data_IF_983105539880
#
_entry.id   IF_983105539880
#
_cell.length_a   1.000
_cell.length_b   1.000
_cell.length_c   1.000
_cell.angle_alpha   90.00
_cell.angle_beta   90.00
_cell.angle_gamma   90.00
#
_symmetry.space_group_name_H-M   'P 1'
#
loop_
_entity.id
_entity.type
_entity.pdbx_description
1 polymer ?
#
# COMPACT_ATOMS: atom_id res chain seq x y z
N UNK A 1 17.50 -19.70 44.66
CA UNK A 1 16.39 -19.31 43.56
C UNK A 1 16.60 -18.15 42.64
N UNK A 2 16.71 -17.82 41.29
CA UNK A 2 16.72 -16.78 40.58
C UNK A 2 15.28 -16.37 40.25
N UNK A 3 14.49 -15.53 39.64
CA UNK A 3 13.12 -15.12 39.20
C UNK A 3 13.01 -15.53 38.07
N UNK A 4 12.17 -16.26 37.14
CA UNK A 4 11.67 -16.17 35.99
C UNK A 4 11.01 -15.22 35.74
N UNK A 5 12.28 -14.86 34.51
CA UNK A 5 11.50 -13.39 33.61
C UNK A 5 10.28 -13.99 32.83
N UNK A 6 9.48 -13.34 33.17
CA UNK A 6 7.95 -13.55 32.64
C UNK A 6 7.99 -13.52 31.13
N UNK A 7 7.07 -14.48 30.38
CA UNK A 7 7.11 -14.40 28.95
C UNK A 7 5.97 -13.32 28.72
N UNK A 8 6.56 -12.35 28.53
CA UNK A 8 5.99 -11.36 27.95
C UNK A 8 7.21 -10.96 26.64
N UNK A 9 6.64 -11.67 25.61
CA UNK A 9 7.45 -11.63 24.25
C UNK A 9 7.25 -10.42 24.20
N UNK A 10 8.73 -9.70 23.87
CA UNK A 10 8.74 -8.57 23.29
C UNK A 10 8.12 -8.81 21.49
N UNK A 11 7.12 -8.33 21.22
CA UNK A 11 6.96 -7.89 20.24
C UNK A 11 7.83 -6.83 19.04
N UNK A 12 8.89 -7.73 18.36
CA UNK A 12 9.67 -6.52 17.15
C UNK A 12 8.60 -5.86 16.78
N UNK A 13 8.84 -4.21 17.17
CA UNK A 13 7.92 -3.74 16.21
C UNK A 13 8.23 -3.80 15.01
N UNK A 14 7.97 -3.95 13.56
CA UNK A 14 8.69 -3.57 12.28
C UNK A 14 9.07 -2.36 12.40
N UNK A 15 10.02 -1.99 11.64
CA UNK A 15 10.77 -0.70 10.95
C UNK A 15 10.22 -1.14 9.68
N UNK A 16 10.20 -1.85 9.22
CA UNK A 16 9.71 -2.45 7.35
C UNK A 16 8.53 -3.09 7.01
N UNK A 17 7.73 -2.37 6.25
CA UNK A 17 6.05 -3.19 5.90
C UNK A 17 6.68 -5.21 5.47
N UNK A 18 5.98 -5.47 5.63
CA UNK A 18 6.49 -6.86 4.72
C UNK A 18 5.69 -6.98 3.43
N UNK A 19 6.72 -7.99 2.94
CA UNK A 19 6.39 -8.55 1.39
C UNK A 19 5.06 -9.45 1.42
N UNK A 20 4.54 -9.76 2.52
CA UNK A 20 3.22 -11.11 2.44
C UNK A 20 2.46 -10.13 1.47
N UNK A 21 1.88 -11.24 0.72
CA UNK A 21 0.90 -10.89 -0.61
C UNK A 21 1.48 -10.21 -1.95
N UNK A 22 2.51 -9.94 -1.70
CA UNK A 22 3.43 -9.09 -2.68
C UNK A 22 3.73 -9.84 -3.76
N UNK A 23 2.67 -11.09 -4.63
CA UNK A 23 2.73 -12.33 -5.43
C UNK A 23 1.69 -12.08 -6.48
N UNK A 24 1.47 -12.50 -7.80
CA UNK A 24 0.65 -12.81 -8.55
C UNK A 24 -0.47 -13.74 -7.83
N UNK A 25 -1.56 -13.10 -7.96
CA UNK A 25 -3.04 -13.97 -7.60
C UNK A 25 -4.10 -13.60 -8.26
N UNK A 26 -4.94 -15.18 -8.10
CA UNK A 26 -6.25 -14.77 -9.04
C UNK A 26 -6.90 -14.05 -8.72
N UNK A 27 -8.66 -13.73 -8.85
CA UNK A 27 -9.51 -13.18 -8.28
C UNK A 27 -9.97 -14.15 -6.92
N UNK A 28 -10.14 -15.80 -6.90
CA UNK A 28 -10.75 -16.31 -6.17
C UNK A 28 -9.81 -16.06 -4.28
N UNK A 29 -8.43 -16.01 -5.29
CA UNK A 29 -7.51 -16.13 -3.51
C UNK A 29 -7.43 -15.00 -3.17
N UNK A 30 -7.96 -13.86 -4.38
CA UNK A 30 -7.61 -12.04 -3.96
C UNK A 30 -8.76 -12.32 -2.88
N UNK A 31 -9.91 -12.56 -3.28
CA UNK A 31 -11.35 -12.07 -3.14
C UNK A 31 -11.23 -12.66 -0.93
N UNK A 32 -10.60 -14.36 -0.93
CA UNK A 32 -10.67 -14.97 0.03
C UNK A 32 -9.72 -14.27 1.25
N UNK A 33 -8.61 -13.41 0.66
CA UNK A 33 -7.87 -13.02 1.42
C UNK A 33 -8.48 -12.04 1.95
N UNK A 34 -8.86 -10.77 1.56
CA UNK A 34 -9.42 -9.76 1.66
C UNK A 34 -10.90 -9.68 2.41
N UNK A 35 -11.80 -11.18 2.31
CA UNK A 35 -12.62 -11.23 3.20
C UNK A 35 -11.91 -11.44 4.70
N UNK A 36 -11.03 -12.69 4.46
CA UNK A 36 -10.47 -13.30 5.81
C UNK A 36 -9.98 -11.75 6.63
N UNK A 37 -8.83 -11.13 5.98
CA UNK A 37 -8.34 -9.74 6.89
C UNK A 37 -9.49 -8.90 7.26
N UNK A 38 -10.82 -8.25 6.59
CA UNK A 38 -12.03 -8.00 6.70
C UNK A 38 -12.45 -8.58 8.10
N UNK A 39 -12.56 -9.66 7.81
CA UNK A 39 -13.33 -10.11 9.43
C UNK A 39 -12.60 -9.97 10.55
N UNK A 40 -10.90 -10.50 10.27
CA UNK A 40 -9.97 -10.26 11.47
C UNK A 40 -9.91 -8.88 11.98
N UNK A 41 -10.02 -7.97 10.82
CA UNK A 41 -9.92 -6.49 11.58
C UNK A 41 -11.31 -6.30 12.22
N UNK A 42 -12.56 -6.66 12.36
CA UNK A 42 -13.50 -6.25 13.26
C UNK A 42 -13.32 -6.90 14.85
N UNK A 43 -12.24 -7.42 14.65
CA UNK A 43 -11.98 -7.54 16.80
C UNK A 43 -11.43 -6.70 17.34
N UNK A 44 -10.85 -5.42 16.10
CA UNK A 44 -9.63 -4.75 16.66
C UNK A 44 -10.73 -3.40 16.89
N UNK A 45 -10.26 -2.27 18.12
CA UNK A 45 -11.01 -0.99 17.99
C UNK A 45 -11.58 -0.58 16.98
N UNK A 46 -12.75 0.31 17.18
CA UNK A 46 -12.71 1.02 15.62
C UNK A 46 -11.37 2.12 15.26
N UNK A 47 -11.37 2.80 16.02
CA UNK A 47 -10.53 4.26 16.20
C UNK A 47 -8.99 3.70 16.25
N UNK A 48 -8.76 2.11 16.29
CA UNK A 48 -7.40 1.80 16.34
C UNK A 48 -7.08 1.77 15.41
N UNK A 49 -7.97 1.60 14.56
CA UNK A 49 -7.97 0.93 12.98
C UNK A 49 -7.99 2.31 11.75
N UNK A 50 -9.46 3.28 12.48
CA UNK A 50 -9.35 4.15 11.84
C UNK A 50 -8.11 5.37 11.60
N UNK A 51 -7.90 5.28 13.00
CA UNK A 51 -6.64 6.91 13.32
C UNK A 51 -5.24 6.50 11.89
N UNK A 52 -4.98 5.42 11.95
CA UNK A 52 -4.10 5.34 10.49
C UNK A 52 -4.54 5.20 9.35
N UNK A 53 -5.75 4.85 9.18
CA UNK A 53 -6.13 4.74 7.67
C UNK A 53 -6.73 6.21 7.60
N UNK A 54 -6.93 7.07 8.12
CA UNK A 54 -6.86 8.23 8.03
C UNK A 54 -5.81 9.21 7.45
N UNK A 55 -4.46 9.33 8.31
CA UNK A 55 -3.59 10.08 7.94
C UNK A 55 -3.00 9.18 6.48
N UNK A 56 -2.92 8.03 6.21
CA UNK A 56 -3.12 7.30 4.77
C UNK A 56 -3.64 7.66 3.52
N UNK A 57 -5.16 7.99 3.51
CA UNK A 57 -5.64 8.79 3.00
C UNK A 57 -5.63 10.17 2.81
N UNK A 58 -5.42 11.12 3.93
CA UNK A 58 -5.03 12.72 3.98
C UNK A 58 -3.67 12.78 3.02
N UNK A 59 -3.25 11.74 3.44
CA UNK A 59 -1.62 11.80 2.84
C UNK A 59 -1.53 11.77 1.66
N UNK A 60 -2.36 10.49 0.96
CA UNK A 60 -2.77 10.37 -0.18
C UNK A 60 -3.26 11.44 -1.24
N UNK A 61 -4.34 11.42 -0.44
CA UNK A 61 -4.93 13.02 -0.52
C UNK A 61 -4.62 14.57 -1.19
N UNK A 62 -3.12 14.71 -0.54
CA UNK A 62 -2.41 15.45 -0.31
C UNK A 62 -1.24 15.38 -2.12
N UNK A 63 -1.00 14.48 -2.06
CA UNK A 63 0.13 13.52 -2.84
C UNK A 63 -0.56 13.86 -4.35
N UNK A 64 -2.36 13.53 -4.24
CA UNK A 64 -2.68 13.18 -5.77
C UNK A 64 -2.96 14.40 -6.93
N UNK A 65 -2.94 15.46 -6.94
CA UNK A 65 -2.73 16.49 -7.82
C UNK A 65 -1.87 16.47 -8.24
N UNK A 66 -0.43 16.38 -7.81
CA UNK A 66 0.82 17.23 -7.80
C UNK A 66 0.86 15.46 -9.04
N UNK A 67 1.09 14.69 -8.06
CA UNK A 67 1.19 13.34 -9.22
C UNK A 67 0.00 12.60 -9.83
N UNK A 68 -0.93 13.16 -10.34
CA UNK A 68 -1.87 13.32 -11.40
C UNK A 68 -1.10 14.48 -12.84
N UNK A 69 -0.74 15.65 -12.21
CA UNK A 69 -0.12 16.30 -13.04
C UNK A 69 1.48 15.45 -13.64
N UNK A 70 1.64 14.89 -13.17
CA UNK A 70 3.37 14.10 -13.26
C UNK A 70 2.89 13.08 -14.52
N UNK A 71 1.35 12.59 -13.73
CA UNK A 71 1.62 11.68 -15.15
C UNK A 71 0.64 11.90 -16.17
N UNK A 72 -0.16 13.26 -16.65
CA UNK A 72 -0.41 13.69 -17.66
C UNK A 72 0.46 14.47 -18.32
N UNK A 73 1.56 15.16 -17.66
CA UNK A 73 2.48 15.14 -18.52
C UNK A 73 3.90 14.24 -19.22
N UNK A 74 4.01 12.69 -18.69
CA UNK A 74 4.70 12.16 -19.09
C UNK A 74 4.18 10.56 -19.37
N UNK A 75 2.93 9.87 -19.25
CA UNK A 75 2.86 8.94 -18.85
C UNK A 75 2.29 8.58 -20.60
N UNK A 76 1.29 9.50 -20.98
CA UNK A 76 0.69 9.54 -22.54
C UNK A 76 1.85 8.62 -23.37
N UNK A 77 2.78 9.26 -23.55
CA UNK A 77 3.80 8.78 -24.65
C UNK A 77 5.04 7.92 -24.30
N UNK A 78 4.81 7.27 -22.75
CA UNK A 78 5.67 6.58 -22.15
C UNK A 78 5.88 4.98 -22.83
N UNK A 79 7.32 4.88 -23.88
CA UNK A 79 7.07 3.37 -24.31
C UNK A 79 7.20 2.29 -22.93
N UNK A 80 8.02 2.86 -21.77
CA UNK A 80 7.94 1.82 -20.74
C UNK A 80 7.19 2.13 -19.64
N UNK A 81 6.01 2.04 -19.68
CA UNK A 81 5.27 2.88 -18.25
C UNK A 81 5.39 1.37 -17.12
N UNK A 82 5.21 2.28 -15.96
CA UNK A 82 6.21 1.34 -14.93
C UNK A 82 4.95 0.27 -14.73
N UNK A 83 3.82 -0.06 -15.30
CA UNK A 83 2.81 -0.92 -15.45
C UNK A 83 3.15 -2.29 -16.16
N UNK A 84 4.18 -2.29 -16.98
CA UNK A 84 4.48 -3.26 -17.73
C UNK A 84 5.96 -3.88 -17.25
N UNK A 85 7.07 -3.22 -16.74
CA UNK A 85 8.13 -3.56 -16.11
C UNK A 85 8.33 -3.99 -14.58
N UNK A 86 7.63 -3.20 -13.59
CA UNK A 86 7.92 -3.57 -12.45
C UNK A 86 6.87 -4.36 -11.75
N UNK A 87 7.10 -5.41 -11.18
CA UNK A 87 6.39 -6.61 -10.36
C UNK A 87 5.74 -5.64 -9.35
N UNK A 88 5.27 -4.62 -8.90
CA UNK A 88 4.33 -4.05 -8.93
C UNK A 88 3.06 -4.92 -8.17
N UNK A 89 2.95 -5.31 -6.94
CA UNK A 89 1.70 -6.03 -6.17
C UNK A 89 1.60 -5.17 -4.64
N UNK A 90 0.03 -5.52 -4.46
CA UNK A 90 -0.55 -5.26 -3.31
C UNK A 90 0.16 -6.17 -2.37
N UNK A 91 1.18 -5.58 -1.34
CA UNK A 91 1.46 -6.20 0.14
C UNK A 91 0.35 -6.13 1.51
N UNK A 92 0.45 -6.66 2.17
CA UNK A 92 -0.25 -7.02 3.48
C UNK A 92 -1.05 -5.62 4.02
N UNK A 93 0.48 -4.73 4.30
CA UNK A 93 -0.32 -3.36 4.41
C UNK A 93 -1.26 -2.25 3.50
N UNK A 94 -1.01 -2.59 2.15
CA UNK A 94 -1.94 -2.32 1.19
C UNK A 94 -3.21 -2.78 1.69
N UNK A 95 -3.27 -4.14 1.98
CA UNK A 95 -4.24 -4.88 2.07
C UNK A 95 -5.34 -4.37 3.34
N UNK A 96 -4.81 -4.36 4.56
CA UNK A 96 -5.05 -3.88 5.61
C UNK A 96 -5.43 -2.34 5.36
N UNK A 97 -4.95 -1.73 4.57
CA UNK A 97 -5.68 -0.28 4.44
C UNK A 97 -7.13 -0.40 3.78
N UNK A 98 -7.21 -1.18 2.85
CA UNK A 98 -7.75 -1.41 1.68
C UNK A 98 -9.54 -1.85 2.48
N UNK A 99 -9.06 -3.24 3.47
CA UNK A 99 -10.33 -3.55 3.85
C UNK A 99 -10.89 -2.47 5.18
N UNK A 100 -9.47 -1.79 5.39
CA UNK A 100 -10.17 -0.86 6.78
C UNK A 100 -11.15 0.53 6.46
N UNK A 101 -10.79 0.68 4.95
CA UNK A 101 -10.99 1.92 4.33
C UNK A 101 -12.80 1.83 3.67
N UNK A 102 -13.45 0.95 3.55
CA UNK A 102 -14.60 -0.14 3.37
C UNK A 102 -15.21 1.34 2.17
N UNK A 103 -14.26 1.74 1.17
CA UNK A 103 -15.43 2.27 -0.12
C UNK A 103 -15.31 1.00 -1.23
N UNK A 104 -14.53 0.67 -1.74
CA UNK A 104 -14.30 -0.49 -2.45
C UNK A 104 -12.96 -0.96 -2.80
N UNK A 105 -13.04 -2.18 -3.43
CA UNK A 105 -11.52 -3.36 -3.29
C UNK A 105 -11.42 -3.42 -5.26
N UNK A 106 -10.28 -3.29 -5.13
CA UNK A 106 -9.95 -3.50 -6.67
C UNK A 106 -10.09 -4.96 -7.17
N UNK A 107 -10.39 -5.69 -8.20
CA UNK A 107 -10.80 -6.72 -8.67
C UNK A 107 -10.34 -7.94 -8.54
N UNK A 108 -9.07 -7.14 -7.85
CA UNK A 108 -8.16 -8.29 -8.09
C UNK A 108 -6.50 -7.94 -7.64
N UNK A 109 -5.65 -8.57 -7.44
CA UNK A 109 -4.43 -8.27 -7.58
C UNK A 109 -3.68 -7.56 -8.85
N UNK A 110 -2.45 -7.04 -9.00
CA UNK A 110 -2.17 -5.97 -10.40
C UNK A 110 -2.02 -7.29 -11.45
N UNK A 111 -1.55 -8.11 -11.14
CA UNK A 111 -1.33 -9.27 -12.09
C UNK A 111 -1.87 -10.61 -11.53
N UNK A 112 -2.45 -11.25 -12.68
CA UNK A 112 -2.72 -13.00 -12.45
C UNK A 112 -1.19 -14.08 -11.96
N UNK A 113 -0.85 -13.50 -13.45
CA UNK A 113 0.27 -14.38 -13.24
C UNK A 113 1.95 -13.35 -13.55
N UNK A 114 2.91 -13.94 -13.13
CA UNK A 114 4.50 -12.74 -13.10
C UNK A 114 4.86 -12.07 -14.42
N UNK A 115 4.29 -12.44 -15.61
CA UNK A 115 4.51 -11.91 -16.85
C UNK A 115 3.34 -11.09 -17.59
N UNK A 116 1.98 -11.08 -16.55
CA UNK A 116 0.93 -9.90 -17.32
C UNK A 116 1.10 -8.83 -17.08
N UNK A 117 0.83 -8.22 -18.16
CA UNK A 117 0.75 -6.65 -17.72
C UNK A 117 -0.22 -6.19 -16.38
N UNK A 118 0.46 -5.22 -15.61
CA UNK A 118 -0.29 -4.46 -14.83
C UNK A 118 -2.32 -4.61 -15.18
N UNK A 119 -2.82 -5.59 -14.99
CA UNK A 119 -4.43 -5.19 -15.56
C UNK A 119 -5.06 -4.06 -15.27
N UNK A 120 -4.69 -2.86 -14.08
CA UNK A 120 -5.34 -1.76 -14.15
C UNK A 120 -4.70 -0.67 -15.15
N UNK A 121 -3.30 -0.70 -15.89
CA UNK A 121 -3.23 0.01 -17.09
C UNK A 121 -4.25 -0.19 -17.85
N UNK A 122 -4.55 1.39 -18.24
CA UNK A 122 -5.61 1.56 -19.02
C UNK A 122 -4.82 2.58 -20.43
N UNK A 123 -5.27 2.91 -21.60
CA UNK A 123 -5.05 3.99 -22.38
C UNK A 123 -3.73 4.91 -22.25
N UNK A 124 -4.86 5.89 -21.22
CA UNK A 124 -4.30 6.95 -20.46
C UNK A 124 -3.32 6.96 -19.32
N UNK A 125 -3.12 5.63 -18.93
CA UNK A 125 -2.74 5.37 -17.48
C UNK A 125 -3.45 4.37 -16.83
N UNK A 126 -3.50 4.61 -15.34
CA UNK A 126 -4.08 3.46 -14.32
C UNK A 126 -5.75 3.92 -14.09
N UNK A 127 -6.50 2.91 -14.34
CA UNK A 127 -7.38 3.36 -14.33
C UNK A 127 -8.00 3.07 -12.73
N UNK A 128 -7.85 2.77 -12.17
CA UNK A 128 -7.92 2.83 -10.47
C UNK A 128 -7.25 4.53 -10.14
N UNK A 129 -8.42 5.24 -9.21
CA UNK A 129 -8.23 6.07 -8.53
C UNK A 129 -6.64 5.79 -7.48
N UNK A 130 -6.48 6.91 -7.07
CA UNK A 130 -4.53 6.58 -6.16
C UNK A 130 -5.08 5.99 -4.65
N UNK A 131 -6.12 6.40 -4.35
CA UNK A 131 -6.17 5.80 -2.78
C UNK A 131 -6.47 4.22 -3.10
N UNK A 132 -6.81 3.42 -4.34
CA UNK A 132 -6.52 2.19 -4.88
C UNK A 132 -5.85 1.41 -4.91
N UNK A 133 -4.47 2.38 -5.43
CA UNK A 133 -4.04 1.49 -6.11
C UNK A 133 -2.34 1.12 -4.73
N UNK A 134 -1.70 0.04 -5.16
CA UNK A 134 -0.57 0.07 -4.14
C UNK A 134 -0.14 1.00 -3.66
N UNK A 135 0.77 0.75 -2.14
CA UNK A 135 1.44 2.59 -2.23
C UNK A 135 2.70 2.43 -3.08
N UNK A 136 3.64 1.07 -3.15
CA UNK A 136 4.38 1.90 -4.20
C UNK A 136 3.68 2.47 -5.35
N UNK A 137 2.56 2.41 -5.91
CA UNK A 137 2.22 3.40 -6.97
C UNK A 137 2.03 4.60 -6.27
N UNK A 138 2.19 5.08 -4.85
CA UNK A 138 1.88 5.85 -4.48
C UNK A 138 3.60 6.90 -4.48
N UNK A 139 3.93 6.27 -3.90
CA UNK A 139 5.62 6.73 -3.48
C UNK A 139 6.39 6.54 -4.86
N UNK A 140 6.52 5.79 -5.67
CA UNK A 140 7.07 5.56 -7.01
C UNK A 140 7.92 6.62 -7.42
N UNK A 141 8.60 7.29 -8.16
CA UNK A 141 8.81 8.26 -9.12
C UNK A 141 9.75 7.92 -10.29
N UNK A 142 9.22 7.61 -11.14
CA UNK A 142 10.22 7.25 -12.77
C UNK A 142 11.11 8.42 -12.64
N UNK A 143 11.80 8.34 -13.64
CA UNK A 143 13.21 9.30 -13.78
C UNK A 143 12.10 10.61 -14.18
N UNK A 144 11.30 10.43 -15.41
CA UNK A 144 10.78 11.65 -15.62
C UNK A 144 9.88 12.67 -14.31
N UNK A 145 9.54 11.73 -13.90
CA UNK A 145 8.53 12.50 -12.62
C UNK A 145 9.87 12.51 -11.72
N UNK A 146 10.95 12.36 -11.25
CA UNK A 146 11.95 12.30 -10.67
C UNK A 146 12.19 14.04 -11.08
N UNK A 147 12.73 14.56 -12.38
CA UNK A 147 12.75 15.40 -13.03
C UNK A 147 11.60 16.64 -12.76
N UNK A 148 10.47 16.24 -12.95
CA UNK A 148 9.33 17.05 -12.25
C UNK A 148 9.67 17.18 -11.18
N UNK A 149 9.48 16.35 -10.11
CA UNK A 149 9.99 16.50 -8.70
C UNK A 149 10.82 18.04 -8.15
N UNK A 150 12.20 17.42 -9.22
CA UNK A 150 13.22 18.25 -8.77
C UNK A 150 13.04 19.78 -9.35
N UNK A 151 12.30 20.17 -10.17
CA UNK A 151 11.84 21.34 -10.71
C UNK A 151 11.08 22.17 -9.50
N UNK A 152 10.06 21.38 -8.63
CA UNK A 152 9.02 21.74 -7.53
C UNK A 152 9.71 22.81 -6.67
N UNK A 153 9.27 23.76 -5.87
CA UNK A 153 10.13 24.36 -4.83
C UNK A 153 10.95 23.86 -3.52
N UNK A 154 11.46 24.04 -2.99
CA UNK A 154 12.35 23.00 -2.09
C UNK A 154 11.36 22.85 -0.97
N UNK A 155 10.23 23.80 -0.81
CA UNK A 155 9.18 23.84 0.24
C UNK A 155 7.90 22.87 0.17
N UNK A 156 7.71 22.68 -1.41
CA UNK A 156 6.67 21.69 -1.80
C UNK A 156 7.49 20.28 -1.79
N UNK A 157 8.37 19.96 -2.03
CA UNK A 157 9.36 19.03 -2.27
C UNK A 157 9.61 18.05 -0.49
N UNK A 158 9.54 19.44 0.50
CA UNK A 158 10.13 18.71 1.86
C UNK A 158 8.56 18.34 2.52
N UNK A 159 7.54 18.84 2.24
CA UNK A 159 6.24 18.75 2.45
C UNK A 159 5.95 17.55 1.75
N UNK A 160 6.32 17.01 0.52
CA UNK A 160 6.33 15.80 0.18
C UNK A 160 6.32 14.49 0.56
N UNK A 161 7.72 14.89 0.84
CA UNK A 161 8.90 13.96 1.35
C UNK A 161 8.11 13.86 3.23
N UNK A 162 7.56 14.74 3.87
CA UNK A 162 6.69 14.33 5.30
C UNK A 162 5.94 13.48 4.72
N UNK A 163 4.91 14.22 3.71
CA UNK A 163 3.77 13.33 3.65
C UNK A 163 3.74 11.81 3.69
N UNK A 164 4.68 11.47 2.63
CA UNK A 164 5.21 9.77 2.11
C UNK A 164 5.80 9.13 3.62
N UNK A 165 6.61 9.80 4.65
CA UNK A 165 6.70 9.36 5.87
C UNK A 165 5.66 9.24 7.27
N UNK A 166 4.96 9.85 6.44
CA UNK A 166 3.80 9.82 7.55
C UNK A 166 2.68 8.99 6.89
N UNK A 167 2.58 8.44 5.44
CA UNK A 167 1.44 7.30 5.28
C UNK A 167 2.60 6.55 5.73
N UNK A 168 3.83 6.20 5.04
CA UNK A 168 5.08 5.28 5.60
C UNK A 168 4.56 4.41 7.36
N UNK A 169 4.88 5.28 7.91
CA UNK A 169 4.78 5.59 9.37
C UNK A 169 3.38 4.71 9.82
N UNK A 170 2.57 5.18 9.23
CA UNK A 170 0.77 4.72 9.48
C UNK A 170 0.51 3.77 8.94
N UNK A 171 1.25 3.04 7.86
CA UNK A 171 0.76 1.64 7.04
C UNK A 171 1.63 0.56 8.38
N UNK A 172 2.60 1.19 8.43
CA UNK A 172 3.72 0.18 9.60
C UNK A 172 2.78 -0.30 11.01
N UNK A 173 2.03 0.88 11.56
CA UNK A 173 1.13 0.75 12.76
C UNK A 173 0.51 0.31 12.53
N UNK A 174 -0.65 0.22 10.75
CA UNK A 174 -1.76 -0.54 10.64
C UNK A 174 -1.14 -2.02 11.11
N UNK A 175 -0.32 -2.44 9.96
CA UNK A 175 0.87 -3.86 10.10
C UNK A 175 0.79 -4.29 11.51
N UNK A 176 1.77 -3.60 12.01
CA UNK A 176 1.91 -4.15 13.76
C UNK A 176 1.10 -4.15 14.48
N UNK A 177 -0.33 -3.78 14.42
CA UNK A 177 -1.62 -3.54 15.49
C UNK A 177 -1.89 -5.04 14.40
N UNK A 178 -1.88 -5.64 13.59
CA UNK A 178 -2.08 -6.66 12.83
C UNK A 178 -1.65 -8.08 13.56
N UNK A 179 -0.12 -7.99 13.29
CA UNK A 179 0.05 -8.62 13.93
C UNK A 179 0.64 -9.40 15.09
N UNK A 180 0.31 -8.00 16.05
CA UNK A 180 0.33 -8.35 17.43
C UNK A 180 -0.73 -9.13 17.93
N UNK A 181 -2.15 -9.26 17.24
CA UNK A 181 -2.97 -10.09 17.89
C UNK A 181 -3.27 -11.17 17.03
N UNK A 182 -2.88 -11.48 15.26
CA UNK A 182 -2.86 -12.04 14.63
C UNK A 182 -1.38 -12.94 14.07
N UNK A 183 -0.08 -12.81 15.06
CA UNK A 183 1.23 -13.27 14.34
C UNK A 183 1.15 -14.21 13.67
N UNK A 184 2.27 -14.38 12.61
CA UNK A 184 2.19 -15.61 11.84
C UNK A 184 1.13 -15.46 10.62
N UNK A 185 0.07 -14.80 10.86
CA UNK A 185 -1.00 -14.49 9.20
C UNK A 185 -0.54 -14.86 8.20
N UNK A 186 -0.60 -15.53 6.98
CA UNK A 186 0.23 -15.50 5.88
C UNK A 186 -0.41 -15.45 4.66
N UNK A 187 -0.76 -15.27 3.45
CA UNK A 187 -1.32 -14.92 2.67
C UNK A 187 -1.68 -16.27 1.51
N UNK A 188 -0.89 -17.77 2.41
CA UNK A 188 -0.71 -18.48 1.59
C UNK A 188 -1.81 -19.66 2.56
N UNK A 189 -2.00 -19.19 3.64
CA UNK A 189 -3.20 -20.09 4.25
C UNK A 189 -4.30 -19.83 3.47
N UNK A 190 -4.77 -21.10 2.68
CA UNK A 190 -5.81 -20.92 1.46
C UNK A 190 -6.00 -22.75 1.69
#
# INVERSE_FOLDING_TARGET
>A
MKPKRSRRQRLQQRTEESRLCAKPMDNESWRRVLGRLNRRLQVFPRDAILQPVRVIEAGIGILNAPMEAYCRATCGDCLDPCCTGRKVFYNRADLLYLVALRKAWPLGQTRVRPEDPCRFLGPRGCLLPRYLRPYVCVWFLCEAHMELFQAEPPTVQRRWIQTLLDIRNARLRLENLFESRFPGDTCDEA
#
